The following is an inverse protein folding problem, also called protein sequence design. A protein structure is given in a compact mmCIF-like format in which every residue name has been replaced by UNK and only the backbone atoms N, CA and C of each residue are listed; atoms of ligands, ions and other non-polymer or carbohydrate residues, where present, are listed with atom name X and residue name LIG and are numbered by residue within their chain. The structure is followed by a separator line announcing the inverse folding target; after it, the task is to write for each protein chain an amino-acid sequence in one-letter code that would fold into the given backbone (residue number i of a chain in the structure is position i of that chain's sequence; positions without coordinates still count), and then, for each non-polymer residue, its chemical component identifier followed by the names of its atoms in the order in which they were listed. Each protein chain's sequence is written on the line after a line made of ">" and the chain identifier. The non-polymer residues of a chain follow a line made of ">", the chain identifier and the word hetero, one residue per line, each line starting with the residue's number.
data_IF_040717512402
#
_entry.id   IF_040717512402
#
_cell.length_a   1.000
_cell.length_b   1.000
_cell.length_c   1.000
_cell.angle_alpha   90.00
_cell.angle_beta   90.00
_cell.angle_gamma   90.00
#
_symmetry.space_group_name_H-M   'P 1'
#
loop_
_entity.id
_entity.type
_entity.pdbx_description
1 polymer ?
#
# COMPACT_ATOMS: atom_id res chain seq x y z
N UNK A 1 -13.52 -7.94 -11.67
CA UNK A 1 -12.87 -7.07 -10.59
C UNK A 1 -11.33 -5.98 -11.04
N UNK A 2 -10.50 -6.55 -11.60
CA UNK A 2 -9.41 -5.43 -12.42
C UNK A 2 -10.09 -4.20 -13.01
N UNK A 3 -11.26 -4.58 -13.80
CA UNK A 3 -11.84 -3.17 -14.83
C UNK A 3 -13.12 -2.75 -13.78
N UNK A 4 -13.27 -3.25 -12.52
CA UNK A 4 -14.20 -2.55 -11.62
C UNK A 4 -13.16 -1.58 -10.79
N UNK A 5 -12.22 -2.06 -10.49
CA UNK A 5 -11.16 -1.22 -9.50
C UNK A 5 -10.90 -0.09 -10.90
N UNK A 6 -10.62 0.19 -11.94
CA UNK A 6 -10.39 0.83 -12.57
C UNK A 6 -11.48 1.90 -12.98
N UNK A 7 -12.79 1.93 -12.80
CA UNK A 7 -13.94 2.71 -12.43
C UNK A 7 -13.77 3.38 -11.23
N UNK A 8 -12.78 3.48 -10.29
CA UNK A 8 -12.62 3.81 -9.12
C UNK A 8 -13.62 4.29 -7.94
N UNK A 9 -14.43 3.61 -8.08
CA UNK A 9 -16.06 3.85 -7.49
C UNK A 9 -16.08 2.89 -5.99
N UNK A 10 -14.75 1.99 -6.04
CA UNK A 10 -14.51 1.55 -4.51
C UNK A 10 -13.61 2.41 -4.07
N UNK A 11 -13.14 3.91 -4.27
CA UNK A 11 -12.70 5.00 -3.45
C UNK A 11 -13.19 5.62 -3.01
N UNK A 12 -14.59 5.68 -3.81
CA UNK A 12 -15.90 7.23 -2.76
C UNK A 12 -16.45 6.34 -1.63
N UNK A 13 -16.34 4.66 -1.53
CA UNK A 13 -16.70 3.84 -0.74
C UNK A 13 -15.72 3.67 0.42
N UNK A 14 -14.83 4.59 0.64
CA UNK A 14 -13.72 4.32 0.93
C UNK A 14 -12.97 2.57 1.66
N UNK A 15 -13.22 1.58 0.59
CA UNK A 15 -12.20 0.94 0.51
C UNK A 15 -11.09 0.65 0.15
N UNK A 16 -10.42 -0.42 0.92
CA UNK A 16 -8.96 -0.73 0.90
C UNK A 16 -8.69 -1.62 -0.41
N UNK A 17 -7.52 -1.68 -0.75
CA UNK A 17 -6.64 -2.64 -1.70
C UNK A 17 -5.54 -2.83 -1.48
N UNK A 18 -5.33 -4.65 -1.15
CA UNK A 18 -4.95 -5.40 -0.68
C UNK A 18 -4.15 -6.06 -1.72
N UNK A 19 -2.65 -6.09 -2.17
CA UNK A 19 -2.14 -6.79 -3.35
C UNK A 19 -0.85 -7.15 -3.02
N UNK A 20 -1.06 -8.53 -2.86
CA UNK A 20 0.26 -10.03 -2.34
C UNK A 20 0.69 -10.49 -3.75
N UNK A 21 2.05 -11.22 -3.77
CA UNK A 21 2.27 -11.88 -4.45
C UNK A 21 3.74 -11.67 -4.61
N UNK A 22 4.36 -13.18 -5.20
CA UNK A 22 5.65 -12.82 -5.23
C UNK A 22 6.60 -11.51 -6.10
N UNK A 23 8.22 -11.37 -5.66
CA UNK A 23 9.12 -10.62 -6.46
C UNK A 23 8.59 -10.97 -7.93
N UNK A 24 8.23 -9.50 -8.75
CA UNK A 24 8.52 -9.22 -9.72
C UNK A 24 7.40 -9.55 -10.34
N UNK A 25 6.07 -10.04 -10.00
CA UNK A 25 5.29 -10.51 -9.96
C UNK A 25 4.05 -9.26 -11.13
N UNK A 26 4.69 -8.35 -10.59
CA UNK A 26 3.70 -6.97 -11.33
C UNK A 26 2.35 -6.32 -10.57
N UNK A 27 3.09 -6.53 -9.04
CA UNK A 27 2.03 -5.38 -8.20
C UNK A 27 2.14 -4.37 -8.03
N UNK A 28 3.14 -3.57 -8.33
CA UNK A 28 3.79 -2.45 -7.99
C UNK A 28 2.93 -1.56 -9.65
N UNK A 29 2.85 -2.26 -10.54
CA UNK A 29 2.46 -1.89 -11.59
C UNK A 29 0.91 -1.74 -11.75
N UNK A 30 0.67 -2.59 -11.38
CA UNK A 30 -1.13 -2.92 -11.30
C UNK A 30 -1.66 -2.05 -10.57
N UNK A 31 -0.32 -1.94 -8.98
CA UNK A 31 -1.17 -0.62 -8.07
C UNK A 31 -1.08 0.71 -8.95
N UNK A 32 -0.04 0.81 -9.56
CA UNK A 32 0.55 2.68 -10.03
C UNK A 32 -0.65 2.82 -11.44
N UNK A 33 -1.01 1.72 -11.98
CA UNK A 33 -1.75 1.88 -12.92
C UNK A 33 -3.09 2.43 -13.04
N UNK A 34 -3.72 1.22 -11.33
CA UNK A 34 -4.91 2.01 -10.24
C UNK A 34 -4.67 3.29 -10.20
N UNK A 35 -3.39 3.35 -9.73
CA UNK A 35 -3.12 4.90 -8.76
C UNK A 35 -3.39 5.94 -9.95
N UNK A 36 -2.81 5.82 -11.14
CA UNK A 36 -2.43 7.16 -12.05
C UNK A 36 -4.26 7.03 -13.01
N UNK A 37 -4.97 5.86 -12.85
CA UNK A 37 -6.34 6.05 -13.22
C UNK A 37 -6.87 6.76 -12.13
N UNK A 38 -7.03 6.46 -10.98
CA UNK A 38 -7.39 7.77 -9.83
C UNK A 38 -7.46 9.45 -10.10
N UNK A 39 -6.07 9.31 -10.15
CA UNK A 39 -5.29 10.93 -10.48
C UNK A 39 -6.08 11.71 -11.22
N UNK A 40 -6.37 10.69 -12.85
CA UNK A 40 -7.05 11.04 -13.73
C UNK A 40 -8.41 11.18 -13.97
N UNK A 41 -9.14 10.88 -12.96
CA UNK A 41 -10.40 10.87 -12.21
C UNK A 41 -10.69 12.13 -11.26
N UNK A 42 -9.61 12.71 -11.23
CA UNK A 42 -9.26 14.15 -10.03
C UNK A 42 -9.10 13.84 -8.09
N UNK A 43 -9.18 12.30 -8.34
CA UNK A 43 -8.71 11.92 -6.91
C UNK A 43 -7.45 11.95 -6.12
N UNK A 44 -6.80 12.91 -5.04
CA UNK A 44 -5.76 13.09 -4.57
C UNK A 44 -5.01 11.76 -4.51
N UNK A 45 -3.94 11.75 -5.07
CA UNK A 45 -3.28 10.32 -4.46
C UNK A 45 -1.83 10.21 -4.22
N UNK A 46 -1.07 9.69 -3.14
CA UNK A 46 0.11 9.73 -2.39
C UNK A 46 0.56 8.25 -2.69
N UNK A 47 2.15 8.03 -2.90
CA UNK A 47 2.78 6.71 -2.88
C UNK A 47 3.67 6.79 -1.80
N UNK A 48 3.88 6.13 -1.35
CA UNK A 48 4.87 5.59 0.02
C UNK A 48 5.60 4.61 -0.10
N UNK A 49 6.60 4.07 -0.20
CA UNK A 49 7.44 2.96 0.47
C UNK A 49 7.16 2.74 2.09
N UNK A 50 6.60 2.09 2.67
CA UNK A 50 6.48 2.07 3.81
C UNK A 50 7.47 2.29 4.48
N UNK A 51 8.90 2.04 4.52
CA UNK A 51 9.71 2.39 5.17
C UNK A 51 10.18 4.01 5.28
N UNK A 52 10.07 4.34 4.01
CA UNK A 52 10.59 5.59 3.97
C UNK A 52 9.22 6.87 4.77
N UNK A 53 7.57 6.48 4.64
CA UNK A 53 7.26 7.18 5.61
C UNK A 53 7.08 7.04 6.77
N UNK A 54 7.66 6.12 7.36
CA UNK A 54 8.01 5.60 8.67
C UNK A 54 9.47 6.59 9.05
N UNK A 55 9.99 7.07 8.47
CA UNK A 55 11.42 7.60 8.52
C UNK A 55 11.03 9.52 8.41
N UNK A 56 9.81 9.71 7.56
CA UNK A 56 9.28 10.80 7.33
C UNK A 56 8.61 11.25 9.04
N UNK A 57 7.71 10.16 9.37
CA UNK A 57 6.89 10.30 10.20
C UNK A 57 7.55 10.78 11.62
N UNK A 58 8.94 9.89 11.89
CA UNK A 58 9.76 10.06 13.20
C UNK A 58 10.99 11.57 12.58
N UNK A 59 10.73 11.87 11.49
CA UNK A 59 11.37 13.62 11.21
C UNK A 59 10.42 14.12 11.76
N UNK A 60 8.84 14.25 11.36
CA UNK A 60 8.10 14.99 11.53
C UNK A 60 7.89 15.06 12.84
N UNK A 61 7.89 13.89 13.67
CA UNK A 61 8.18 14.17 15.51
C UNK A 61 8.89 14.96 15.88
N UNK A 62 10.26 15.24 15.28
CA UNK A 62 11.45 15.98 15.83
C UNK A 62 10.91 17.19 15.35
N UNK A 63 10.41 17.59 14.49
CA UNK A 63 10.80 18.95 13.62
C UNK A 63 9.16 19.45 14.28
N UNK A 64 8.32 19.08 14.80
CA UNK A 64 6.70 19.48 15.31
C UNK A 64 5.90 19.56 14.34
N UNK A 65 5.90 18.99 13.14
CA UNK A 65 5.54 18.94 11.96
C UNK A 65 4.53 17.24 11.80
N UNK A 66 4.46 16.54 12.92
CA UNK A 66 3.99 15.15 12.88
C UNK A 66 2.09 15.27 12.56
N UNK A 67 1.56 16.44 13.47
CA UNK A 67 0.35 16.69 13.38
C UNK A 67 -0.69 16.89 12.15
N UNK A 68 0.31 18.29 11.17
CA UNK A 68 0.17 18.00 9.97
C UNK A 68 0.34 17.19 9.12
N UNK A 69 0.99 16.04 9.39
CA UNK A 69 1.42 15.10 8.38
C UNK A 69 0.39 14.40 8.52
N UNK A 70 0.16 13.97 9.79
CA UNK A 70 -1.11 13.26 9.84
C UNK A 70 -2.40 13.44 9.16
N UNK A 71 -2.49 14.67 9.28
CA UNK A 71 -3.58 15.41 8.99
C UNK A 71 -3.94 15.38 7.36
N UNK A 72 -2.34 15.83 6.44
CA UNK A 72 -2.24 15.54 5.10
C UNK A 72 -2.76 14.40 4.88
N UNK A 73 -1.87 12.98 5.62
CA UNK A 73 -2.20 11.69 4.87
C UNK A 73 -3.48 11.46 5.56
N UNK A 74 -4.20 11.53 6.17
CA UNK A 74 -5.62 11.60 5.79
C UNK A 74 -6.96 12.46 5.02
N UNK A 75 -6.17 13.19 4.70
CA UNK A 75 -7.25 13.52 3.77
C UNK A 75 -6.84 13.13 2.11
N UNK A 76 -5.81 12.24 2.07
CA UNK A 76 -5.61 11.92 0.86
C UNK A 76 -6.92 10.77 0.68
N UNK A 77 -7.07 10.78 -0.94
CA UNK A 77 -8.45 9.92 -1.39
C UNK A 77 -7.51 8.81 -1.64
N UNK A 78 -6.82 8.24 -2.17
CA UNK A 78 -6.10 7.15 -2.40
C UNK A 78 -4.23 7.01 -1.37
N UNK A 79 -4.27 6.43 -0.27
CA UNK A 79 -2.97 6.55 -0.01
C UNK A 79 -2.31 5.07 -0.38
N UNK A 80 -1.21 5.18 -1.10
CA UNK A 80 -0.48 3.66 -1.69
C UNK A 80 0.15 3.61 -0.38
N UNK A 81 0.50 2.76 0.11
CA UNK A 81 1.96 1.95 1.22
C UNK A 81 2.58 0.55 0.25
N UNK A 82 3.84 0.75 -0.54
CA UNK A 82 4.53 -0.45 -1.18
C UNK A 82 5.44 -0.80 0.28
N UNK A 83 5.69 -2.04 -0.38
CA UNK A 83 7.56 -2.89 0.51
C UNK A 83 6.50 -3.01 1.94
N UNK A 84 5.28 -3.30 2.45
CA UNK A 84 4.59 -3.76 3.30
C UNK A 84 5.32 -5.52 3.85
N UNK A 85 5.64 -5.46 5.33
CA UNK A 85 6.11 -6.72 5.66
C UNK A 85 7.43 -7.01 5.58
N UNK A 86 8.03 -6.04 4.78
CA UNK A 86 9.54 -6.35 4.55
C UNK A 86 10.67 -6.49 5.15
N UNK A 87 10.26 -5.93 6.15
CA UNK A 87 11.38 -5.78 8.16
C UNK A 87 10.27 -5.36 9.14
N UNK A 88 10.29 -6.04 10.26
CA UNK A 88 8.96 -5.86 11.58
C UNK A 88 9.41 -4.58 11.47
N UNK A 89 7.79 -3.95 12.19
CA UNK A 89 7.78 -2.73 12.78
C UNK A 89 8.19 -2.67 13.86
N UNK A 90 8.84 -1.37 14.79
CA UNK A 90 9.61 -1.36 15.33
C UNK A 90 7.84 -0.54 16.53
N UNK A 91 8.26 -0.36 17.75
CA UNK A 91 7.41 -0.20 18.43
C UNK A 91 6.55 1.29 18.24
N UNK A 92 7.36 2.10 17.91
CA UNK A 92 7.05 3.49 17.59
C UNK A 92 6.38 3.68 16.19
N UNK A 93 6.79 2.92 15.61
CA UNK A 93 6.09 2.85 13.49
C UNK A 93 5.04 2.23 13.90
N UNK A 94 4.66 1.41 14.68
CA UNK A 94 3.23 0.87 14.58
C UNK A 94 2.00 1.85 15.38
N UNK A 95 2.60 2.51 16.28
CA UNK A 95 2.11 3.45 16.51
C UNK A 95 1.54 4.52 15.85
N UNK A 96 2.20 5.02 14.74
CA UNK A 96 2.81 6.00 14.02
C UNK A 96 1.28 4.99 12.55
N UNK A 97 1.70 4.21 12.31
CA UNK A 97 0.62 3.50 11.96
C UNK A 97 -0.48 3.54 11.54
N UNK A 98 -1.24 2.72 13.12
CA UNK A 98 -1.85 2.71 13.94
C UNK A 98 -2.61 4.11 13.70
N UNK A 99 -2.68 5.42 14.42
CA UNK A 99 -2.58 7.05 13.86
C UNK A 99 -3.09 6.79 12.24
N UNK A 100 -2.77 6.94 11.17
CA UNK A 100 -2.63 6.92 10.29
C UNK A 100 -4.15 5.90 9.71
N UNK A 101 -4.12 4.94 10.28
CA UNK A 101 -5.54 3.63 9.77
C UNK A 101 -6.32 4.24 10.54
N UNK A 102 -6.68 5.02 11.77
CA UNK A 102 -7.65 5.27 13.00
C UNK A 102 -8.21 6.66 11.56
N UNK A 103 -7.43 7.84 11.27
CA UNK A 103 -7.48 8.70 10.34
C UNK A 103 -8.13 8.82 9.27
N UNK A 104 -7.66 7.18 8.79
CA UNK A 104 -8.43 7.08 7.65
C UNK A 104 -9.56 5.76 7.16
N UNK A 105 -10.00 5.11 8.31
CA UNK A 105 -10.85 4.44 8.15
C UNK A 105 -12.21 5.06 8.16
N UNK A 106 -12.62 4.36 7.02
CA UNK A 106 -13.94 4.62 6.66
C UNK A 106 -14.08 6.14 5.96
N UNK A 107 -13.00 6.71 6.08
CA UNK A 107 -13.29 8.24 4.95
C UNK A 107 -12.48 8.28 3.64
N UNK A 108 -11.33 7.30 3.87
CA UNK A 108 -10.79 7.17 2.66
C UNK A 108 -9.55 5.96 2.40
N UNK A 109 -9.64 5.72 1.01
CA UNK A 109 -8.99 4.67 0.57
C UNK A 109 -7.15 4.01 0.58
N UNK A 110 -6.88 2.93 1.32
CA UNK A 110 -5.74 3.24 1.58
C UNK A 110 -5.36 1.52 0.34
N UNK A 111 -4.21 1.70 -0.32
CA UNK A 111 -3.28 0.11 -0.44
C UNK A 111 -2.64 -0.20 -0.24
N UNK A 112 -2.53 -1.35 -0.36
CA UNK A 112 -1.11 -2.31 0.22
C UNK A 112 -0.62 -3.01 -0.72
N UNK A 113 0.55 -3.13 -0.79
CA UNK A 113 1.75 -3.96 -1.70
C UNK A 113 2.60 -4.40 -0.71
N UNK A 114 2.08 -5.89 -0.71
CA UNK A 114 3.44 -6.86 -0.12
C UNK A 114 3.76 -8.08 -0.89
N UNK A 115 4.89 -8.42 -0.17
CA UNK A 115 5.41 -9.86 -0.77
C UNK A 115 4.96 -11.03 -0.24
N UNK A 116 4.44 -10.91 0.79
CA UNK A 116 4.12 -10.99 2.35
C UNK A 116 2.32 -11.86 1.58
N UNK A 117 2.41 -12.48 2.29
CA UNK A 117 0.84 -13.10 2.15
C UNK A 117 0.31 -12.67 3.53
N UNK A 118 -0.76 -12.56 3.33
CA UNK A 118 -1.63 -11.76 4.43
C UNK A 118 -2.18 -12.14 5.50
N UNK A 119 -1.51 -13.62 5.86
CA UNK A 119 -1.81 -14.67 7.02
C UNK A 119 -0.76 -14.11 7.83
N UNK A 120 0.44 -13.59 6.90
CA UNK A 120 1.66 -13.04 7.67
C UNK A 120 2.13 -11.87 8.12
N UNK A 121 0.80 -10.89 7.88
CA UNK A 121 1.11 -9.45 8.25
C UNK A 121 0.82 -9.37 9.48
N UNK A 122 -0.14 -9.97 10.67
CA UNK A 122 -0.34 -10.23 11.49
C UNK A 122 1.48 -10.10 12.77
N UNK A 123 1.71 -10.87 12.32
CA UNK A 123 3.37 -11.70 13.08
C UNK A 123 4.44 -10.21 11.83
N UNK A 124 4.24 -9.58 11.23
CA UNK A 124 5.07 -8.73 10.82
C UNK A 124 4.93 -7.61 11.56
N UNK A 125 3.64 -7.27 12.12
CA UNK A 125 3.82 -5.65 12.92
C UNK A 125 4.58 -6.24 14.06
N UNK A 126 4.18 -7.37 14.86
CA UNK A 126 4.76 -7.80 15.71
C UNK A 126 3.96 -7.13 17.36
N UNK A 127 3.70 -7.06 17.63
CA UNK A 127 2.13 -6.98 18.55
C UNK A 127 0.79 -6.98 19.11
N UNK A 128 0.43 -8.38 19.35
CA UNK A 128 -0.82 -8.51 19.10
C UNK A 128 -1.83 -7.38 19.14
N UNK A 129 -2.34 -6.90 20.28
CA UNK A 129 -3.33 -5.35 20.25
C UNK A 129 -2.88 -4.77 19.06
N UNK A 130 -2.02 -4.05 18.67
CA UNK A 130 -1.90 -3.57 17.29
C UNK A 130 -1.67 -3.90 16.15
N UNK A 131 -1.22 -5.03 16.48
CA UNK A 131 -1.77 -5.64 14.50
C UNK A 131 -3.34 -5.95 14.93
N UNK A 132 -4.06 -6.74 15.56
CA UNK A 132 -5.30 -6.74 15.68
C UNK A 132 -6.30 -5.74 14.85
N UNK A 133 -5.78 -4.38 15.97
CA UNK A 133 -6.65 -2.90 15.15
C UNK A 133 -6.18 -2.81 14.36
N UNK A 134 -4.85 -2.37 13.95
CA UNK A 134 -4.62 -2.23 12.56
C UNK A 134 -5.16 -3.25 11.28
N UNK A 135 -4.65 -4.08 11.77
CA UNK A 135 -5.70 -5.41 10.23
C UNK A 135 -6.88 -5.37 10.07
N UNK A 136 -7.67 -4.73 11.24
CA UNK A 136 -9.00 -4.92 11.24
C UNK A 136 -9.23 -3.63 10.53
N UNK A 137 -9.02 -2.43 10.48
CA UNK A 137 -9.19 -1.25 9.76
C UNK A 137 -8.96 -1.58 8.36
N UNK A 138 -7.50 -2.05 7.86
CA UNK A 138 -7.17 -2.51 6.77
C UNK A 138 -7.99 -3.34 5.77
N UNK A 139 -8.34 -4.63 6.69
CA UNK A 139 -8.88 -6.05 5.88
C UNK A 139 -10.39 -6.24 6.32
N UNK A 140 -11.29 -5.42 7.14
CA UNK A 140 -12.92 -5.16 7.06
C UNK A 140 -13.62 -5.02 6.16
N UNK A 141 -13.23 -3.82 5.11
CA UNK A 141 -13.52 -3.30 3.66
C UNK A 141 -12.79 -3.30 2.65
N UNK A 142 -12.08 -4.20 2.06
CA UNK A 142 -10.89 -4.42 1.49
C UNK A 142 -11.24 -5.19 0.32
N UNK A 143 -10.64 -4.58 -1.02
CA UNK A 143 -10.35 -5.52 -1.87
C UNK A 143 -9.04 -6.60 -1.83
N UNK A 144 -8.86 -8.05 -2.54
CA UNK A 144 -7.69 -8.31 -2.60
C UNK A 144 -7.69 -9.43 -3.34
N UNK A 145 -6.06 -8.83 -4.00
CA UNK A 145 -5.81 -9.34 -5.40
C UNK A 145 -4.27 -10.34 -5.14
N UNK A 146 -4.37 -11.75 -4.81
CA UNK A 146 -2.98 -12.22 -4.78
C UNK A 146 -2.50 -12.65 -5.98
N UNK A 147 -1.54 -11.44 -6.67
CA UNK A 147 -1.02 -11.93 -8.23
C UNK A 147 -0.35 -13.42 -7.73
N UNK A 148 -0.23 -14.42 -9.44
CA UNK A 148 1.20 -15.13 -9.30
C UNK A 148 1.14 -15.36 -10.34
N UNK A 149 2.58 -15.93 -10.33
CA UNK A 149 3.32 -15.73 -11.78
C UNK A 149 5.33 -15.63 -11.33
N UNK A 150 5.85 -15.98 -12.49
CA UNK A 150 6.97 -15.56 -13.06
C UNK A 150 7.08 -13.59 -12.45
N UNK A 151 8.72 -13.70 -12.61
CA UNK A 151 9.01 -12.17 -12.62
C UNK A 151 9.05 -11.72 -13.72
N UNK A 152 8.09 -11.14 -13.84
CA UNK A 152 7.82 -9.83 -14.90
C UNK A 152 8.92 -9.37 -15.37
N UNK A 153 10.08 -8.88 -15.12
CA UNK A 153 11.53 -8.76 -14.90
C UNK A 153 12.23 -9.31 -15.81
N UNK A 154 11.99 -10.75 -15.69
CA UNK A 154 13.11 -11.99 -16.48
C UNK A 154 12.35 -12.18 -17.52
N UNK A 155 11.02 -11.44 -17.73
CA UNK A 155 10.33 -11.96 -19.24
C UNK A 155 10.88 -11.10 -19.93
N UNK A 156 10.46 -9.46 -19.28
CA UNK A 156 11.23 -8.09 -20.37
C UNK A 156 12.69 -8.45 -21.05
N UNK A 157 13.96 -9.05 -19.89
CA UNK A 157 14.76 -8.93 -20.07
C UNK A 157 15.39 -10.20 -21.43
N UNK A 158 14.47 -10.93 -21.76
CA UNK A 158 14.08 -12.10 -22.82
C UNK A 158 14.06 -11.30 -24.21
N UNK A 159 13.17 -10.35 -23.95
CA UNK A 159 13.18 -9.72 -24.90
C UNK A 159 13.99 -8.74 -25.46
N UNK A 160 14.95 -8.08 -25.09
CA UNK A 160 16.20 -7.71 -25.41
C UNK A 160 17.44 -8.41 -25.58
N UNK A 161 17.39 -10.04 -25.45
CA UNK A 161 18.27 -10.86 -26.20
C UNK A 161 18.12 -11.72 -27.27
N UNK A 162 16.67 -11.12 -28.01
CA UNK A 162 16.10 -11.85 -29.17
C UNK A 162 16.13 -10.51 -30.23
N UNK A 163 16.62 -9.20 -29.93
CA UNK A 163 16.77 -8.46 -30.74
C UNK A 163 18.14 -8.10 -31.50
N UNK A 164 18.86 -9.07 -30.87
CA UNK A 164 20.44 -8.59 -30.80
C UNK A 164 20.67 -9.67 -31.85
N UNK A 165 20.02 -11.21 -32.13
CA UNK A 165 20.46 -11.86 -33.01
C UNK A 165 19.36 -11.78 -35.10
N UNK A 166 18.94 -11.40 -35.08
CA UNK A 166 18.66 -10.01 -36.34
C UNK A 166 19.63 -9.39 -37.26
#
# INVERSE_FOLDING_TARGET
>A
MMASLLQCDWLNKSQNLLITGPCGSGKTYITCAIAHTGCMKGYSVKYYRLSRLMLALTQAKADGTYSRMLQSLAKIDLLVLDDWGLEPLKAAQRNDLMEIMDDRHGSSSTAIISQLPTEEWHQSIGDNTLADAILDRLMHNAHRIKLKGESMRKIQSKIDHREHLG
#
